data_IF_010453475375
#
_entry.id   IF_010453475375
#
_cell.length_a   1.000
_cell.length_b   1.000
_cell.length_c   1.000
_cell.angle_alpha   90.00
_cell.angle_beta   90.00
_cell.angle_gamma   90.00
#
_symmetry.space_group_name_H-M   'P 1'
#
loop_
_entity.id
_entity.type
_entity.pdbx_description
1 polymer ?
#
# COMPACT_ATOMS: atom_id res chain seq x y z
N UNK A 1 -17.68 7.44 -7.51
CA UNK A 1 -17.63 6.11 -7.69
C UNK A 1 -18.95 5.62 -7.41
N UNK A 2 -19.62 4.20 -8.33
CA UNK A 2 -20.99 4.03 -8.15
C UNK A 2 -21.45 3.18 -6.61
N UNK A 3 -20.48 2.13 -6.99
CA UNK A 3 -20.69 1.42 -5.67
C UNK A 3 -19.47 1.61 -4.53
N UNK A 4 -19.38 1.40 -2.88
CA UNK A 4 -18.60 1.34 -2.24
C UNK A 4 -17.51 0.14 -2.77
N UNK A 5 -16.25 0.44 -2.43
CA UNK A 5 -14.80 -0.69 -3.51
C UNK A 5 -13.76 -0.44 -2.09
N UNK A 6 -13.27 -1.75 -2.43
CA UNK A 6 -12.03 -1.94 -1.14
C UNK A 6 -10.51 -0.80 -1.75
N UNK A 7 -9.91 -0.23 -1.29
CA UNK A 7 -8.99 -0.14 -1.47
C UNK A 7 -7.96 -0.21 -2.55
N UNK A 8 -7.78 -1.43 -2.42
CA UNK A 8 -6.84 -2.32 -3.17
C UNK A 8 -7.42 -2.46 -4.97
N UNK A 9 -8.50 -2.21 -4.83
CA UNK A 9 -9.48 -2.41 -5.81
C UNK A 9 -9.30 -0.81 -6.53
N UNK A 10 -9.39 0.53 -6.09
CA UNK A 10 -9.34 1.69 -6.62
C UNK A 10 -8.41 1.89 -6.79
N UNK A 11 -7.10 1.54 -5.90
CA UNK A 11 -5.33 1.01 -6.93
C UNK A 11 -5.66 0.93 -8.02
N UNK A 12 -5.93 -0.34 -8.10
CA UNK A 12 -6.09 -1.18 -8.95
C UNK A 12 -6.89 -0.79 -10.62
N UNK A 13 -8.03 -0.41 -10.00
CA UNK A 13 -8.93 0.68 -11.16
C UNK A 13 -8.10 1.39 -11.58
N UNK A 14 -7.33 2.68 -11.09
CA UNK A 14 -6.42 3.42 -11.36
C UNK A 14 -5.27 2.95 -12.44
N UNK A 15 -4.94 1.85 -12.04
CA UNK A 15 -3.70 1.16 -12.37
C UNK A 15 -3.83 0.75 -14.31
N UNK A 16 -5.20 0.09 -13.93
CA UNK A 16 -5.85 -0.07 -15.65
C UNK A 16 -7.06 0.80 -16.05
N UNK A 17 -7.74 1.37 -15.41
CA UNK A 17 -8.39 2.57 -16.53
C UNK A 17 -8.08 3.93 -16.27
N UNK A 18 -6.93 3.95 -15.73
CA UNK A 18 -6.60 5.78 -15.89
C UNK A 18 -7.60 6.81 -15.01
N UNK A 19 -7.89 6.00 -14.14
CA UNK A 19 -9.47 7.02 -13.90
C UNK A 19 -8.33 8.04 -12.83
N UNK A 20 -9.84 9.11 -12.37
CA UNK A 20 -8.87 10.30 -11.00
C UNK A 20 -10.05 10.59 -10.63
N UNK A 21 -10.14 9.94 -8.75
CA UNK A 21 -11.20 10.19 -8.20
C UNK A 21 -11.15 10.76 -7.02
N UNK A 22 -11.88 10.83 -5.83
CA UNK A 22 -11.28 11.08 -4.58
C UNK A 22 -12.56 9.82 -3.91
N UNK A 23 -12.30 9.53 -2.66
CA UNK A 23 -13.05 8.32 -1.71
C UNK A 23 -13.21 9.67 -0.41
N UNK A 24 -14.72 9.38 0.71
CA UNK A 24 -14.87 9.44 1.77
C UNK A 24 -15.27 7.87 2.11
N UNK A 25 -15.20 8.12 3.56
CA UNK A 25 -15.57 6.49 3.96
C UNK A 25 -16.17 5.69 3.79
N UNK A 26 -17.82 6.33 3.43
CA UNK A 26 -18.54 5.71 2.65
C UNK A 26 -18.28 4.77 1.40
N UNK A 27 -17.18 4.99 0.56
CA UNK A 27 -17.04 4.43 -0.30
C UNK A 27 -16.09 3.43 -0.37
N UNK A 28 -15.65 2.93 1.46
CA UNK A 28 -14.85 1.91 1.60
C UNK A 28 -15.45 0.96 2.05
N UNK A 29 -15.60 -0.23 0.90
CA UNK A 29 -16.29 -1.26 1.17
C UNK A 29 -15.55 -1.91 2.39
N UNK A 30 -14.09 -2.21 2.37
CA UNK A 30 -13.43 -2.78 3.32
C UNK A 30 -13.23 -1.83 4.71
N UNK A 31 -13.62 -2.05 5.87
CA UNK A 31 -13.56 -1.40 6.80
C UNK A 31 -11.98 -1.54 7.66
N UNK A 32 -11.96 -2.58 7.39
CA UNK A 32 -10.47 -3.01 7.86
C UNK A 32 -8.91 -1.71 7.14
N UNK A 33 -9.45 -1.73 5.82
CA UNK A 33 -8.74 -1.17 4.66
C UNK A 33 -9.42 0.53 5.22
N UNK A 34 -10.06 1.25 5.31
CA UNK A 34 -10.61 2.09 5.96
C UNK A 34 -10.13 2.95 6.71
N UNK A 35 -10.04 1.96 8.05
CA UNK A 35 -9.07 1.83 9.28
C UNK A 35 -7.73 2.01 9.84
N UNK A 36 -6.93 1.09 8.62
CA UNK A 36 -5.98 1.37 8.34
C UNK A 36 -5.25 2.73 7.65
N UNK A 37 -6.45 3.04 7.06
CA UNK A 37 -5.71 4.57 5.92
C UNK A 37 -6.31 5.53 7.08
N UNK A 38 -6.86 5.30 7.85
CA UNK A 38 -6.81 6.75 9.04
C UNK A 38 -8.32 7.60 8.88
N UNK A 39 -9.16 6.76 8.27
CA UNK A 39 -10.26 6.99 8.21
C UNK A 39 -11.42 7.11 9.54
N UNK A 40 -11.11 6.05 10.17
CA UNK A 40 -11.71 5.72 11.60
C UNK A 40 -10.80 4.47 12.09
N UNK A 41 -10.94 4.48 13.50
CA UNK A 41 -10.84 3.82 14.43
C UNK A 41 -10.54 2.33 14.15
N UNK A 42 -9.55 1.20 13.77
CA UNK A 42 -9.64 -0.07 13.82
C UNK A 42 -10.58 -1.56 14.11
N UNK A 43 -11.54 -1.87 13.67
CA UNK A 43 -12.96 -2.44 14.50
C UNK A 43 -12.31 -3.02 15.55
N UNK A 44 -13.11 -3.90 16.48
CA UNK A 44 -12.40 -4.69 17.67
C UNK A 44 -12.11 -6.23 17.24
N UNK A 45 -13.28 -6.37 16.44
CA UNK A 45 -11.77 -8.34 15.78
C UNK A 45 -11.03 -7.56 14.93
N UNK A 46 -10.62 -6.98 14.57
CA UNK A 46 -9.15 -6.62 13.46
C UNK A 46 -8.19 -6.34 14.55
N UNK A 47 -8.61 -5.62 15.96
CA UNK A 47 -7.80 -5.22 16.73
C UNK A 47 -7.45 -6.61 17.74
N UNK A 48 -7.57 -7.35 18.19
CA UNK A 48 -7.62 -8.38 18.86
C UNK A 48 -7.62 -9.66 18.20
N UNK A 49 -6.89 -9.22 16.83
CA UNK A 49 -6.92 -10.92 15.95
C UNK A 49 -8.24 -11.60 15.76
N UNK A 50 -9.17 -11.57 16.05
CA UNK A 50 -10.44 -12.33 16.02
C UNK A 50 -10.58 -12.58 14.75
N UNK A 51 -10.99 -12.13 13.64
CA UNK A 51 -11.24 -11.87 12.39
C UNK A 51 -10.09 -12.55 11.81
N UNK A 52 -8.88 -12.65 11.73
CA UNK A 52 -8.00 -13.39 10.98
C UNK A 52 -7.72 -14.86 11.35
N UNK A 53 -7.99 -14.79 13.10
CA UNK A 53 -7.80 -15.94 13.76
C UNK A 53 -9.22 -16.94 13.12
N UNK A 54 -10.24 -16.40 12.69
CA UNK A 54 -11.67 -16.77 12.30
C UNK A 54 -11.35 -17.12 10.83
N UNK A 55 -10.68 -16.50 10.05
CA UNK A 55 -10.53 -16.47 8.88
C UNK A 55 -9.25 -17.52 8.98
N UNK A 56 -8.88 -18.46 9.81
CA UNK A 56 -7.66 -19.25 9.81
C UNK A 56 -6.50 -18.90 9.02
N UNK A 57 -6.10 -17.66 9.21
CA UNK A 57 -4.45 -17.80 9.03
C UNK A 57 -3.72 -17.58 10.14
N UNK A 58 -4.42 -17.82 11.13
CA UNK A 58 -3.01 -17.90 12.38
C UNK A 58 -4.01 -19.47 13.79
N UNK A 59 -2.86 -19.79 13.98
CA UNK A 59 -3.02 -21.12 14.85
C UNK A 59 -3.19 -20.75 16.01
N UNK A 60 -3.01 -19.57 16.12
CA UNK A 60 -3.79 -18.90 17.99
C UNK A 60 -4.38 -17.60 17.49
N UNK A 61 -5.30 -17.00 18.38
CA UNK A 61 -5.82 -15.79 18.47
C UNK A 61 -4.35 -14.51 18.64
N UNK A 62 -3.55 -14.89 19.71
CA UNK A 62 -2.20 -14.31 20.20
C UNK A 62 -1.33 -14.14 18.86
N UNK A 63 -1.26 -14.89 17.98
CA UNK A 63 -0.50 -14.72 16.90
C UNK A 63 -0.88 -13.41 16.06
N UNK A 64 -2.39 -14.22 16.07
CA UNK A 64 -3.23 -12.80 15.08
C UNK A 64 -2.89 -11.12 15.80
N UNK A 65 -3.19 -11.29 16.91
CA UNK A 65 -3.19 -10.12 17.56
C UNK A 65 -2.08 -9.79 17.55
N UNK A 66 -0.72 -10.27 17.79
CA UNK A 66 0.87 -9.40 17.71
C UNK A 66 1.02 -8.97 16.37
N UNK A 67 0.35 -10.10 15.13
CA UNK A 67 0.68 -9.54 13.77
C UNK A 67 0.08 -8.20 13.71
N UNK A 68 -1.38 -7.89 13.98
CA UNK A 68 -2.70 -6.68 13.84
C UNK A 68 -1.77 -5.68 14.77
N UNK A 69 -1.07 -5.61 15.66
CA UNK A 69 -0.32 -4.47 16.30
C UNK A 69 1.02 -4.09 16.01
N UNK A 70 1.64 -4.84 14.91
CA UNK A 70 2.49 -4.48 13.94
C UNK A 70 2.37 -4.02 12.65
N UNK A 71 1.23 -4.40 12.06
CA UNK A 71 0.33 -4.09 10.87
C UNK A 71 0.65 -1.78 11.39
N UNK A 72 0.95 -1.45 10.00
CA UNK A 72 1.09 -0.10 10.11
C UNK A 72 -0.24 0.66 9.78
N UNK A 73 -0.19 1.33 10.75
CA UNK A 73 -2.13 2.15 10.40
C UNK A 73 -1.96 3.70 10.30
N UNK A 74 -2.42 4.51 9.45
CA UNK A 74 -2.31 6.17 9.89
C UNK A 74 -3.17 6.35 11.02
N UNK A 75 -2.92 7.32 11.71
CA UNK A 75 -3.11 7.85 12.60
C UNK A 75 -4.96 8.12 12.90
N UNK A 76 -5.54 7.08 13.63
CA UNK A 76 -7.35 7.56 13.43
C UNK A 76 -8.07 8.50 13.36
N UNK A 77 -8.97 8.70 12.19
CA UNK A 77 -9.90 10.24 12.47
C UNK A 77 -8.78 11.47 11.51
N UNK A 78 -7.66 11.13 10.88
CA UNK A 78 -7.02 12.20 10.54
C UNK A 78 -7.15 12.28 9.26
N UNK A 79 -7.72 11.20 8.48
CA UNK A 79 -7.62 10.85 6.99
C UNK A 79 -9.30 11.71 6.89
N UNK A 80 -9.66 12.87 5.95
CA UNK A 80 -10.91 13.05 5.59
C UNK A 80 -11.40 12.48 4.53
N UNK A 81 -10.53 12.43 3.24
CA UNK A 81 -10.49 11.99 1.74
C UNK A 81 -9.43 11.15 1.61
N UNK A 82 -9.37 10.47 0.65
CA UNK A 82 -8.26 9.91 -0.46
C UNK A 82 -8.45 10.38 -2.02
N UNK A 83 -7.88 11.02 -2.07
CA UNK A 83 -7.36 10.98 -3.78
C UNK A 83 -6.88 9.84 -4.78
N UNK A 84 -6.84 9.68 -5.67
CA UNK A 84 -6.76 8.69 -6.44
C UNK A 84 -6.47 9.41 -7.76
N UNK A 85 -5.42 9.05 -9.02
CA UNK A 85 -5.38 9.50 -9.84
C UNK A 85 -4.15 8.46 -10.17
N UNK A 86 -3.52 8.39 -12.01
CA UNK A 86 -2.30 7.99 -12.29
C UNK A 86 -1.35 9.14 -12.28
N UNK A 87 0.13 8.86 -11.94
CA UNK A 87 0.96 9.61 -11.55
C UNK A 87 1.35 10.58 -12.43
N UNK A 88 0.87 10.08 -13.68
CA UNK A 88 1.01 11.27 -15.08
C UNK A 88 0.06 11.92 -15.26
N UNK A 89 -1.29 12.29 -14.51
CA UNK A 89 -2.06 12.61 -14.53
C UNK A 89 -3.04 13.39 -13.06
N UNK A 90 -2.24 13.28 -12.38
CA UNK A 90 -2.45 13.69 -10.90
C UNK A 90 -2.46 15.44 -11.03
N UNK A 91 -3.06 15.74 -10.56
CA UNK A 91 -3.30 17.63 -10.38
C UNK A 91 -2.95 17.88 -9.01
N UNK A 92 -2.74 16.98 -8.04
CA UNK A 92 -2.40 17.04 -6.99
C UNK A 92 -1.32 16.39 -6.93
N UNK A 93 -0.28 16.82 -5.77
CA UNK A 93 1.22 16.20 -4.90
C UNK A 93 0.37 15.15 -4.29
N UNK A 94 0.74 13.78 -4.85
CA UNK A 94 0.88 12.56 -3.78
C UNK A 94 1.11 12.48 -2.26
N UNK A 95 0.96 12.49 -1.38
CA UNK A 95 1.88 11.55 -0.55
C UNK A 95 2.44 10.39 -0.44
N UNK A 96 1.52 9.35 -1.28
CA UNK A 96 1.96 8.17 -1.44
C UNK A 96 2.15 7.81 -3.00
N UNK A 97 3.07 7.05 -3.83
CA UNK A 97 3.20 6.51 -4.90
C UNK A 97 2.87 5.02 -4.81
N UNK A 98 1.91 4.92 -5.81
CA UNK A 98 1.94 2.90 -5.17
C UNK A 98 1.88 2.23 -6.65
N UNK A 99 3.34 1.50 -6.78
CA UNK A 99 3.75 0.61 -8.17
C UNK A 99 3.42 -0.58 -7.44
N UNK A 100 2.88 -1.38 -8.78
CA UNK A 100 2.47 -2.65 -9.01
C UNK A 100 3.38 -3.30 -9.85
N UNK A 101 4.30 -4.34 -10.10
CA UNK A 101 4.68 -4.42 -10.83
C UNK A 101 5.56 -5.71 -10.91
N UNK A 102 6.57 -6.53 -11.58
CA UNK A 102 7.29 -7.68 -11.65
C UNK A 102 8.29 -7.67 -10.61
N UNK A 103 8.95 -8.94 -9.71
CA UNK A 103 9.55 -8.45 -8.76
C UNK A 103 11.26 -7.63 -8.90
N UNK A 104 11.19 -7.97 -10.86
CA UNK A 104 12.87 -7.64 -11.40
C UNK A 104 12.24 -5.91 -11.37
N UNK A 105 11.71 -5.24 -11.61
CA UNK A 105 10.91 -4.17 -11.25
C UNK A 105 10.99 -3.22 -10.56
N UNK A 106 10.63 -3.79 -9.46
CA UNK A 106 10.31 -3.50 -7.93
C UNK A 106 12.02 -3.90 -7.20
N UNK A 107 13.15 -4.85 -7.94
CA UNK A 107 14.31 -4.38 -7.66
C UNK A 107 14.92 -3.53 -7.99
N UNK A 108 14.74 -2.86 -9.37
CA UNK A 108 15.27 -1.62 -9.75
C UNK A 108 15.08 -0.50 -9.39
N UNK A 109 14.07 -0.79 -8.80
CA UNK A 109 12.99 0.51 -8.31
C UNK A 109 13.87 0.33 -6.90
N UNK A 110 13.79 -0.45 -5.87
CA UNK A 110 14.82 -0.74 -4.62
C UNK A 110 16.48 0.04 -4.75
N UNK A 111 16.83 -0.18 -5.46
CA UNK A 111 18.60 -0.26 -6.09
C UNK A 111 17.93 1.42 -6.38
N UNK A 112 17.64 1.78 -7.55
CA UNK A 112 17.29 3.58 -7.07
C UNK A 112 16.86 4.27 -6.12
N UNK A 113 16.74 3.73 -5.28
CA UNK A 113 16.32 4.45 -3.63
C UNK A 113 17.81 4.45 -2.77
N UNK A 114 18.75 3.24 -3.10
CA UNK A 114 19.83 3.46 -2.55
C UNK A 114 20.91 3.77 -3.16
N UNK A 115 20.38 4.12 -4.58
CA UNK A 115 21.46 4.80 -5.45
C UNK A 115 22.03 6.00 -5.08
N UNK A 116 21.54 6.70 -4.42
CA UNK A 116 22.02 8.10 -3.66
C UNK A 116 22.51 7.90 -2.72
N UNK A 117 22.53 7.47 -1.47
CA UNK A 117 22.93 7.30 0.02
C UNK A 117 23.64 5.94 -0.22
N UNK A 118 23.23 4.95 -0.75
CA UNK A 118 23.64 3.44 -0.03
C UNK A 118 22.57 2.97 0.74
N UNK A 119 23.14 1.65 1.83
CA UNK A 119 22.32 1.56 2.31
C UNK A 119 21.45 -0.03 1.65
N UNK A 120 20.24 -0.41 2.65
CA UNK A 120 19.79 -1.76 2.40
C UNK A 120 18.06 -1.06 2.67
N UNK A 121 17.45 -1.74 1.91
CA UNK A 121 15.88 -2.14 1.94
C UNK A 121 15.36 -2.47 3.03
N UNK A 122 14.56 -2.27 3.75
CA UNK A 122 14.30 -2.89 4.77
C UNK A 122 12.79 -3.02 4.11
N UNK A 123 12.14 -4.19 4.04
CA UNK A 123 10.73 -4.53 3.68
C UNK A 123 10.25 -5.47 5.12
N UNK A 124 9.24 -4.67 5.68
CA UNK A 124 8.84 -6.11 6.98
C UNK A 124 7.06 -5.66 6.15
N UNK A 125 6.23 -7.30 6.24
CA UNK A 125 5.56 -6.98 6.03
C UNK A 125 4.45 -8.70 6.27
N UNK A 126 3.52 -8.24 6.28
CA UNK A 126 2.66 -9.48 7.31
C UNK A 126 2.11 -10.22 6.08
N UNK A 127 1.71 -9.89 5.24
CA UNK A 127 0.96 -10.34 4.17
C UNK A 127 -0.23 -10.28 4.57
N UNK A 128 -0.91 -9.21 5.74
CA UNK A 128 -2.36 -8.85 6.07
C UNK A 128 -1.84 -7.07 5.96
N UNK A 129 -3.19 -6.67 5.12
CA UNK A 129 -3.58 -5.35 5.27
C UNK A 129 -2.14 -4.72 4.16
N UNK A 130 -1.88 -5.64 3.67
CA UNK A 130 -0.71 -5.48 2.81
C UNK A 130 -0.82 -3.80 2.51
N UNK A 131 -1.21 -3.37 0.78
CA UNK A 131 -1.22 -2.33 0.31
C UNK A 131 -2.03 -1.13 1.28
N UNK A 132 -2.88 -1.53 2.21
CA UNK A 132 -3.46 -0.28 2.69
C UNK A 132 -2.38 -0.12 3.89
N UNK A 133 -1.77 -1.04 4.57
CA UNK A 133 -0.68 -1.32 5.47
C UNK A 133 0.71 -0.56 4.90
N UNK A 134 1.10 -1.89 4.85
CA UNK A 134 2.79 -2.18 4.09
C UNK A 134 2.72 -1.11 2.78
N UNK A 135 2.12 -0.73 1.84
CA UNK A 135 1.94 -0.26 0.83
C UNK A 135 1.55 1.43 0.53
N UNK A 136 0.87 1.39 1.22
CA UNK A 136 0.26 3.23 1.53
C UNK A 136 0.76 3.76 3.07
N UNK A 137 -0.08 3.13 4.19
CA UNK A 137 0.23 3.80 5.63
C UNK A 137 1.61 3.79 5.83
N UNK A 138 2.38 2.97 5.61
CA UNK A 138 4.16 2.18 5.94
C UNK A 138 4.71 3.93 5.27
N UNK A 139 4.50 3.70 3.89
CA UNK A 139 5.39 5.14 3.44
C UNK A 139 5.11 6.33 3.74
N UNK A 140 3.44 6.36 4.24
CA UNK A 140 2.67 7.73 4.76
C UNK A 140 3.27 7.95 6.18
N UNK A 141 3.49 7.48 6.89
CA UNK A 141 3.58 7.50 8.19
C UNK A 141 5.75 7.81 8.66
N UNK A 142 6.46 6.90 8.26
CA UNK A 142 7.37 6.92 7.95
C UNK A 142 8.17 7.44 6.94
N UNK A 143 8.01 7.75 5.76
CA UNK A 143 9.27 8.70 4.54
C UNK A 143 9.60 7.42 3.84
N UNK A 144 9.34 6.02 4.46
CA UNK A 144 10.80 4.98 3.86
C UNK A 144 9.27 4.07 2.49
N UNK A 145 10.16 3.49 1.51
CA UNK A 145 9.60 2.85 0.87
C UNK A 145 8.89 1.61 1.54
N UNK A 146 8.04 1.37 1.16
CA UNK A 146 6.95 0.04 1.84
C UNK A 146 6.51 -1.09 0.55
N UNK A 147 7.35 -1.85 0.82
CA UNK A 147 7.41 -3.26 -0.07
C UNK A 147 6.14 -4.45 0.51
N UNK A 148 5.03 -4.83 -0.53
CA UNK A 148 4.65 -6.04 -0.33
C UNK A 148 4.09 -7.18 -1.13
N UNK A 149 3.42 -8.05 -0.81
CA UNK A 149 3.32 -9.35 -1.82
C UNK A 149 2.17 -9.06 -2.02
N UNK A 150 1.01 -8.21 -1.50
CA UNK A 150 -0.32 -8.31 -1.64
C UNK A 150 -1.06 -8.85 -0.27
N UNK A 151 -2.18 -9.22 0.09
CA UNK A 151 -2.83 -9.95 1.27
C UNK A 151 -3.94 -11.04 0.09
N UNK A 152 -4.48 -11.61 1.09
CA UNK A 152 -5.78 -12.43 0.80
C UNK A 152 -6.63 -11.42 -0.17
N UNK A 153 -7.19 -10.26 0.46
CA UNK A 153 -7.89 -9.56 0.19
C UNK A 153 -7.57 -8.90 -0.91
N UNK A 154 -6.59 -8.68 -1.35
CA UNK A 154 -6.22 -7.56 -2.66
C UNK A 154 -5.98 -8.65 -3.68
N UNK A 155 -5.09 -9.80 -3.61
CA UNK A 155 -5.35 -11.16 -4.56
C UNK A 155 -6.44 -11.62 -5.16
N UNK A 156 -7.28 -11.60 -4.14
CA UNK A 156 -8.83 -12.29 -4.60
C UNK A 156 -9.48 -10.94 -5.09
N UNK A 157 -9.63 -9.62 -5.17
CA UNK A 157 -10.51 -8.49 -5.74
C UNK A 157 -10.24 -7.95 -6.87
N UNK A 158 -8.30 -7.89 -6.81
CA UNK A 158 -7.71 -7.67 -7.83
C UNK A 158 -6.96 -7.97 -9.08
N UNK A 159 -6.60 -7.59 -9.84
CA UNK A 159 -5.77 -8.25 -10.90
C UNK A 159 -4.41 -8.04 -11.09
N UNK A 160 -4.05 -8.22 -9.41
CA UNK A 160 -2.31 -8.88 -9.42
C UNK A 160 -2.22 -9.78 -9.42
N UNK A 161 -1.15 -9.64 -10.32
CA UNK A 161 -1.04 -11.34 -11.08
C UNK A 161 0.08 -11.87 -10.18
N UNK A 162 -0.09 -13.03 -9.76
CA UNK A 162 1.11 -14.27 -8.94
C UNK A 162 2.50 -14.01 -9.25
N UNK A 163 3.11 -12.97 -10.44
CA UNK A 163 4.54 -12.37 -10.54
C UNK A 163 4.07 -11.17 -10.48
N UNK A 164 3.45 -10.08 -9.70
CA UNK A 164 3.87 -8.96 -9.32
C UNK A 164 3.96 -8.76 -7.92
N UNK A 165 4.50 -7.66 -7.64
CA UNK A 165 4.77 -6.78 -5.98
C UNK A 165 4.08 -5.74 -6.14
N UNK A 166 4.14 -5.34 -4.93
CA UNK A 166 3.46 -4.03 -4.91
C UNK A 166 4.50 -3.06 -4.06
N UNK A 167 5.35 -1.65 -4.40
CA UNK A 167 5.57 -1.15 -3.38
C UNK A 167 4.90 0.75 -3.35
N UNK A 168 4.80 1.13 -2.35
CA UNK A 168 4.70 2.30 -1.79
C UNK A 168 5.97 2.89 -1.84
N UNK A 169 6.16 4.40 -2.40
CA UNK A 169 7.29 5.48 -2.15
C UNK A 169 6.48 6.37 -2.12
N UNK A 170 7.04 7.73 -1.00
CA UNK A 170 6.45 8.39 -0.24
C UNK A 170 7.27 9.44 -1.59
N UNK A 171 6.23 10.21 -1.96
CA UNK A 171 6.60 11.56 -3.51
C UNK A 171 7.66 11.85 -2.87
N UNK A 172 8.31 12.60 -1.81
CA UNK A 172 9.54 13.25 -1.91
C UNK A 172 10.68 12.63 -2.27
N UNK A 173 10.83 11.46 -2.46
CA UNK A 173 11.54 10.34 -3.23
C UNK A 173 11.72 10.21 -4.01
N UNK A 174 9.95 10.71 -4.72
CA UNK A 174 10.23 10.75 -6.46
C UNK A 174 11.37 11.18 -7.07
N UNK A 175 11.82 12.20 -6.96
CA UNK A 175 12.71 13.20 -7.68
C UNK A 175 14.18 12.57 -7.84
N UNK A 176 14.58 11.85 -6.39
CA UNK A 176 15.92 10.93 -6.24
C UNK A 176 15.86 10.09 -6.76
N UNK A 177 15.05 9.05 -6.83
CA UNK A 177 14.14 7.78 -8.08
C UNK A 177 14.50 7.89 -9.44
N UNK A 178 13.52 8.88 -9.72
CA UNK A 178 13.59 9.23 -11.22
C UNK A 178 15.45 9.66 -11.67
N UNK A 179 15.94 10.43 -11.18
CA UNK A 179 16.93 10.55 -11.36
C UNK A 179 18.22 9.21 -11.34
N UNK A 180 17.55 8.87 -9.88
CA UNK A 180 18.55 7.12 -10.11
C UNK A 180 18.57 6.63 -11.68
N UNK A 181 16.99 5.86 -12.02
CA UNK A 181 16.43 5.23 -12.79
C UNK A 181 16.98 5.83 -14.15
N UNK A 182 16.84 6.90 -14.63
CA UNK A 182 17.74 7.91 -15.74
C UNK A 182 19.16 7.07 -15.64
N UNK A 183 20.21 7.11 -14.90
CA UNK A 183 21.64 6.85 -15.09
C UNK A 183 22.06 5.53 -14.28
N UNK A 184 21.27 4.76 -14.17
CA UNK A 184 21.14 3.17 -13.81
C UNK A 184 20.43 2.46 -14.79
N UNK A 185 19.63 3.05 -15.78
CA UNK A 185 19.27 2.27 -16.48
C UNK A 185 19.33 2.75 -18.49
N UNK A 186 20.17 3.77 -18.19
CA UNK A 186 20.32 4.14 -19.73
C UNK A 186 22.19 3.47 -20.12
N UNK A 187 22.84 2.79 -19.12
CA UNK A 187 24.04 2.00 -19.65
C UNK A 187 23.80 0.58 -19.55
N UNK A 188 22.38 -0.22 -19.82
CA UNK A 188 21.99 -0.96 -20.22
C UNK A 188 21.58 -1.39 -21.81
#
# INVERSE_FOLDING_TARGET
LDDPTRHCQMVDNVRYNGDSFYTLIDDHKCKGGAATLGFCDLPQSLKSGDLYFKLKRFSTINAARRTMEKVPVISPDSVKAIAYAPLEKTILVPDVIVIISNPETIMKISQSVLYKHGGRITADFAGIQSICGDGVAEPYNCGTVGITVGCSGSRKHTSINENEMIIGIPFERLNDLYGASKKMLAGN
#
